data_IF_392493932703
#
_entry.id   IF_392493932703
#
_cell.length_a   1.000
_cell.length_b   1.000
_cell.length_c   1.000
_cell.angle_alpha   90.00
_cell.angle_beta   90.00
_cell.angle_gamma   90.00
#
_symmetry.space_group_name_H-M   'P 1'
#
loop_
_entity.id
_entity.type
_entity.pdbx_description
1 polymer ?
#
# COMPACT_ATOMS: atom_id res chain seq x y z
N UNK A 1 21.42 -9.73 -20.45
CA UNK A 1 22.32 -9.87 -19.23
C UNK A 1 21.78 -8.48 -18.00
N UNK A 2 20.65 -8.79 -17.32
CA UNK A 2 20.12 -7.95 -16.45
C UNK A 2 19.05 -8.59 -15.65
N UNK A 3 19.20 -10.02 -15.39
CA UNK A 3 19.10 -10.58 -14.33
C UNK A 3 18.54 -9.98 -13.17
N UNK A 4 18.51 -9.04 -12.80
CA UNK A 4 18.39 -8.41 -11.30
C UNK A 4 17.06 -8.15 -10.99
N UNK A 5 16.97 -9.89 -10.63
CA UNK A 5 15.65 -10.18 -10.11
C UNK A 5 15.19 -9.80 -8.81
N UNK A 6 14.87 -10.98 -7.84
CA UNK A 6 14.22 -10.78 -6.49
C UNK A 6 15.26 -10.55 -5.85
N UNK A 7 16.77 -10.78 -5.85
CA UNK A 7 17.56 -10.88 -5.40
C UNK A 7 18.17 -8.99 -4.94
N UNK A 8 17.71 -8.25 -5.82
CA UNK A 8 18.23 -6.46 -5.89
C UNK A 8 17.36 -6.38 -4.97
N UNK A 9 15.85 -6.28 -5.12
CA UNK A 9 14.93 -6.17 -4.44
C UNK A 9 14.85 -6.30 -2.83
N UNK A 10 15.86 -7.77 -2.33
CA UNK A 10 15.32 -8.33 -1.17
C UNK A 10 16.63 -7.93 -0.26
N UNK A 11 18.17 -7.22 -1.45
CA UNK A 11 19.14 -6.81 -0.82
C UNK A 11 19.29 -5.35 -0.69
N UNK A 12 18.32 -4.18 -1.52
CA UNK A 12 18.23 -2.83 -1.47
C UNK A 12 17.00 -2.86 -0.54
N UNK A 13 15.58 -2.96 -0.88
CA UNK A 13 14.86 -2.85 -0.04
C UNK A 13 14.79 -3.48 1.20
N UNK A 14 14.70 -5.01 1.05
CA UNK A 14 14.79 -5.71 2.09
C UNK A 14 16.17 -4.86 3.26
N UNK A 15 17.28 -4.82 2.46
CA UNK A 15 18.36 -4.33 3.42
C UNK A 15 17.66 -2.67 4.34
N UNK A 16 17.17 -1.33 3.19
CA UNK A 16 16.78 -0.27 4.03
C UNK A 16 15.84 -0.78 4.81
N UNK A 17 14.48 -1.68 4.28
CA UNK A 17 13.66 -2.22 5.68
C UNK A 17 14.03 -2.34 7.11
N UNK A 18 15.60 -3.25 7.00
CA UNK A 18 16.02 -3.72 8.02
C UNK A 18 16.93 -2.86 9.04
N UNK A 19 17.72 -1.64 7.96
CA UNK A 19 17.95 -0.48 8.96
C UNK A 19 17.39 0.48 9.66
N UNK A 20 15.91 0.84 8.69
CA UNK A 20 15.01 1.49 9.19
C UNK A 20 14.20 0.65 10.31
N UNK A 21 14.52 -0.52 10.36
CA UNK A 21 13.85 -0.98 11.56
C UNK A 21 14.67 -0.85 12.83
N UNK A 22 15.69 -1.03 12.75
CA UNK A 22 17.07 -1.11 14.15
C UNK A 22 17.27 0.74 14.34
N UNK A 23 17.16 1.30 13.21
CA UNK A 23 17.60 2.90 13.69
C UNK A 23 15.63 3.33 14.31
N UNK A 24 14.69 3.24 14.17
CA UNK A 24 13.49 3.04 14.83
C UNK A 24 13.24 2.55 15.80
N UNK A 25 14.28 1.38 16.18
CA UNK A 25 14.03 0.92 17.77
C UNK A 25 12.69 -0.45 17.73
N UNK A 26 12.90 -1.00 16.22
CA UNK A 26 11.87 -1.52 16.05
C UNK A 26 10.24 -1.31 15.67
N UNK A 27 10.66 0.16 14.93
CA UNK A 27 9.53 0.84 14.16
C UNK A 27 8.50 1.23 15.42
N UNK A 28 9.52 1.84 16.48
CA UNK A 28 8.73 2.52 17.57
C UNK A 28 8.55 4.13 17.65
N UNK A 29 10.42 4.38 17.41
CA UNK A 29 10.96 5.63 16.91
C UNK A 29 9.73 6.47 15.68
N UNK A 30 9.16 7.59 15.94
CA UNK A 30 9.23 8.29 15.33
C UNK A 30 9.52 9.33 14.32
N UNK A 31 10.38 9.00 13.33
CA UNK A 31 11.32 9.81 12.35
C UNK A 31 10.54 10.04 10.80
N UNK A 32 10.68 11.39 10.48
CA UNK A 32 9.09 11.21 9.18
C UNK A 32 10.71 10.59 8.01
N UNK A 33 11.78 11.18 8.08
CA UNK A 33 12.46 10.56 6.75
C UNK A 33 12.41 8.89 6.77
N UNK A 34 13.04 8.51 7.86
CA UNK A 34 13.25 7.10 8.16
C UNK A 34 11.92 6.00 7.36
N UNK A 35 10.51 6.84 7.97
CA UNK A 35 9.27 6.25 7.30
C UNK A 35 8.90 6.42 5.81
N UNK A 36 9.80 6.83 5.50
CA UNK A 36 9.56 7.59 3.76
C UNK A 36 10.63 6.64 2.86
N UNK A 37 11.94 6.22 3.64
CA UNK A 37 12.96 5.78 2.87
C UNK A 37 12.59 4.63 2.02
N UNK A 38 12.11 3.59 2.51
CA UNK A 38 11.95 2.66 1.99
C UNK A 38 11.33 2.32 0.81
N UNK A 39 10.53 3.28 0.62
CA UNK A 39 9.32 3.62 -0.34
C UNK A 39 10.05 4.66 -1.79
N UNK A 40 10.88 5.48 -1.15
CA UNK A 40 12.15 6.05 -1.66
C UNK A 40 12.74 4.84 -2.67
N UNK A 41 13.45 3.87 -2.18
CA UNK A 41 14.36 3.11 -2.84
C UNK A 41 13.05 2.11 -4.15
N UNK A 42 11.96 2.03 -3.45
CA UNK A 42 11.27 1.13 -4.58
C UNK A 42 10.63 2.22 -5.68
N UNK A 43 10.64 3.71 -5.35
CA UNK A 43 10.42 4.57 -6.55
C UNK A 43 11.74 4.31 -7.78
N UNK A 44 12.94 4.55 -7.06
CA UNK A 44 14.69 4.39 -8.24
C UNK A 44 14.56 3.20 -8.30
N UNK A 45 13.89 1.68 -7.53
CA UNK A 45 14.37 0.49 -8.38
C UNK A 45 13.08 0.75 -9.31
N UNK A 46 11.99 1.21 -9.00
CA UNK A 46 10.78 1.41 -10.41
C UNK A 46 11.19 1.85 -11.57
N UNK A 47 12.14 3.00 -11.42
CA UNK A 47 12.44 3.82 -12.41
C UNK A 47 13.64 3.05 -13.36
N UNK A 48 14.34 2.29 -12.58
CA UNK A 48 15.17 1.56 -13.03
C UNK A 48 15.31 0.17 -13.77
N UNK A 49 13.63 -0.30 -13.26
CA UNK A 49 13.24 -1.33 -13.83
C UNK A 49 12.83 -1.22 -15.42
N UNK A 50 13.03 -2.80 -15.70
CA UNK A 50 12.89 -2.84 -17.37
C UNK A 50 11.09 -2.95 -17.85
N UNK A 51 9.94 -2.81 -16.83
CA UNK A 51 8.98 -2.78 -16.86
C UNK A 51 8.94 -1.45 -18.30
N UNK A 52 7.65 -1.91 -18.61
CA UNK A 52 6.85 -0.87 -19.76
C UNK A 52 6.64 0.87 -19.69
N UNK A 53 7.04 1.73 -20.10
CA UNK A 53 6.89 3.04 -19.86
C UNK A 53 6.06 3.46 -18.82
N UNK A 54 4.82 3.10 -19.46
CA UNK A 54 3.34 3.05 -18.27
C UNK A 54 3.57 2.76 -16.60
N UNK A 55 3.79 1.66 -16.76
CA UNK A 55 3.89 0.83 -15.36
C UNK A 55 4.95 1.58 -14.96
N UNK A 56 5.91 1.59 -15.21
CA UNK A 56 6.89 1.84 -14.95
C UNK A 56 6.81 3.45 -14.19
N UNK A 57 6.64 4.22 -14.82
CA UNK A 57 6.31 5.58 -14.02
C UNK A 57 5.21 5.82 -13.26
N UNK A 58 4.01 5.02 -13.45
CA UNK A 58 3.09 5.28 -12.65
C UNK A 58 2.97 4.56 -11.39
N UNK A 59 3.69 3.32 -11.44
CA UNK A 59 4.06 2.36 -10.11
C UNK A 59 5.31 3.23 -9.35
N UNK A 60 6.67 4.04 -10.18
CA UNK A 60 7.52 5.09 -9.09
C UNK A 60 6.58 6.07 -8.97
N UNK A 61 5.85 6.31 -9.86
CA UNK A 61 4.99 7.88 -9.03
C UNK A 61 3.93 7.58 -7.95
N UNK A 62 3.16 6.15 -7.83
CA UNK A 62 2.23 6.28 -6.58
C UNK A 62 3.45 6.11 -5.72
N UNK A 63 4.81 5.29 -5.49
CA UNK A 63 5.75 4.99 -4.45
C UNK A 63 6.28 6.20 -4.16
N UNK A 64 6.46 7.39 -4.54
CA UNK A 64 7.23 8.28 -4.36
C UNK A 64 5.92 9.17 -3.68
N UNK A 65 4.44 9.23 -4.29
CA UNK A 65 4.00 9.98 -3.92
C UNK A 65 3.32 9.34 -1.71
N UNK A 66 3.17 7.67 -1.99
CA UNK A 66 3.17 7.34 -0.77
C UNK A 66 4.08 7.64 0.12
N UNK A 67 5.37 7.42 -0.45
CA UNK A 67 6.79 8.22 0.38
C UNK A 67 6.72 9.49 1.07
N UNK A 68 6.07 10.55 0.05
CA UNK A 68 5.82 12.07 1.16
C UNK A 68 4.73 11.63 1.71
N UNK A 69 3.96 10.99 1.94
CA UNK A 69 2.38 10.70 2.22
C UNK A 69 2.88 10.29 4.05
N UNK A 70 4.38 9.30 4.21
CA UNK A 70 4.82 8.79 5.11
C UNK A 70 5.75 10.06 5.73
N UNK A 71 6.07 10.60 5.25
CA UNK A 71 6.77 11.97 5.45
C UNK A 71 6.00 13.10 6.28
N UNK A 72 4.77 13.72 5.56
CA UNK A 72 3.84 14.43 5.97
C UNK A 72 3.16 13.81 7.35
N UNK A 73 2.36 12.41 7.28
CA UNK A 73 2.20 12.06 8.22
C UNK A 73 3.00 11.87 9.75
N UNK A 74 4.40 12.07 9.33
CA UNK A 74 5.04 11.64 10.73
C UNK A 74 5.96 13.02 10.87
N UNK A 75 5.75 14.06 9.77
CA UNK A 75 6.46 15.35 10.15
C UNK A 75 5.85 16.62 10.55
N UNK A 76 5.91 16.53 12.01
CA UNK A 76 4.89 17.72 12.63
C UNK A 76 3.09 17.45 12.75
N UNK A 77 3.35 17.35 14.17
CA UNK A 77 1.65 17.38 14.39
C UNK A 77 0.95 18.55 13.37
N UNK A 78 1.49 19.16 12.38
CA UNK A 78 0.03 19.91 12.03
C UNK A 78 -1.11 19.33 11.47
N UNK A 79 -2.23 19.60 11.62
CA UNK A 79 -3.71 19.51 10.82
C UNK A 79 -2.81 19.24 9.48
N UNK A 80 -3.13 20.26 8.32
CA UNK A 80 -2.64 20.49 7.39
C UNK A 80 -1.79 19.12 6.72
N UNK A 81 -0.91 18.85 7.31
CA UNK A 81 -0.12 18.30 6.84
C UNK A 81 -0.87 16.51 7.38
N UNK A 82 -1.67 15.96 8.12
CA UNK A 82 -2.17 15.08 8.20
C UNK A 82 -3.01 14.91 7.00
N UNK A 83 -3.87 16.17 7.36
CA UNK A 83 -4.98 15.92 5.64
C UNK A 83 -4.39 15.44 4.30
N UNK A 84 -2.92 15.99 4.00
CA UNK A 84 -2.61 16.02 2.66
C UNK A 84 -1.60 14.86 2.80
N UNK A 85 -1.44 14.26 3.67
CA UNK A 85 -0.61 13.16 4.22
C UNK A 85 -1.93 12.11 3.58
N UNK A 86 -3.21 11.99 4.15
CA UNK A 86 -4.00 10.66 3.54
C UNK A 86 -4.96 10.67 2.49
N UNK A 87 -4.99 12.46 2.12
CA UNK A 87 -5.08 12.36 0.44
C UNK A 87 -4.22 11.59 -0.05
N UNK A 88 -2.91 11.60 0.09
CA UNK A 88 -1.85 11.50 -0.77
C UNK A 88 -1.65 9.98 -0.87
N UNK A 89 -2.13 9.29 0.69
CA UNK A 89 -2.14 8.02 0.80
C UNK A 89 -3.06 7.45 -0.31
N UNK A 90 -4.94 8.09 -0.63
CA UNK A 90 -5.48 7.66 -1.48
C UNK A 90 -5.28 8.07 -3.01
N UNK A 91 -4.42 9.09 -3.33
CA UNK A 91 -3.64 9.15 -4.68
C UNK A 91 -3.06 8.14 -5.22
N UNK A 92 -1.63 7.56 -3.87
CA UNK A 92 -0.78 6.75 -3.78
C UNK A 92 -1.42 5.03 -4.68
N UNK A 93 -2.60 4.94 -3.95
CA UNK A 93 -3.10 3.60 -4.09
C UNK A 93 -3.59 3.93 -5.65
N UNK A 94 -3.98 5.18 -5.69
CA UNK A 94 -5.21 4.76 -6.94
C UNK A 94 -4.36 5.19 -8.16
N UNK A 95 -3.14 5.93 -8.12
CA UNK A 95 -1.72 5.70 -9.29
C UNK A 95 -1.51 4.26 -9.48
N UNK A 96 -1.13 3.54 -8.24
CA UNK A 96 -0.96 2.44 -8.10
C UNK A 96 -1.70 0.94 -8.75
N UNK A 97 -3.32 1.43 -8.60
CA UNK A 97 -4.14 0.55 -9.49
C UNK A 97 -3.85 0.86 -10.79
N UNK A 98 -3.43 2.44 -11.53
CA UNK A 98 -3.40 3.13 -12.56
C UNK A 98 -2.31 2.23 -13.41
N UNK A 99 -1.55 1.56 -12.85
CA UNK A 99 -0.05 1.17 -13.45
C UNK A 99 -0.71 -0.65 -13.57
N UNK A 100 -1.35 -0.90 -13.40
CA UNK A 100 -1.86 -2.72 -14.00
C UNK A 100 -3.24 -2.71 -14.31
N UNK A 101 -3.80 -1.69 -14.25
CA UNK A 101 -5.32 -1.59 -14.86
C UNK A 101 -5.87 -2.35 -15.76
N UNK A 102 -4.73 -2.34 -16.84
CA UNK A 102 -5.04 -3.20 -18.06
C UNK A 102 -5.17 -4.26 -18.36
N UNK A 103 -4.23 -5.18 -16.94
CA UNK A 103 -4.39 -6.57 -16.83
C UNK A 103 -5.61 -6.82 -16.25
N UNK A 104 -6.32 -5.93 -16.06
CA UNK A 104 -8.24 -6.40 -15.48
C UNK A 104 -9.25 -6.81 -16.80
N UNK A 105 -8.97 -7.96 -17.01
CA UNK A 105 -10.21 -8.07 -18.19
C UNK A 105 -12.00 -8.03 -17.47
N UNK A 106 -12.03 -8.56 -16.30
CA UNK A 106 -13.17 -8.53 -15.70
C UNK A 106 -13.28 -8.71 -14.34
N UNK A 107 -14.23 -7.94 -13.80
CA UNK A 107 -14.21 -7.57 -12.37
C UNK A 107 -15.13 -8.67 -11.67
N UNK A 108 -14.48 -9.15 -10.42
CA UNK A 108 -14.89 -10.16 -9.54
C UNK A 108 -15.79 -9.32 -9.01
N UNK A 109 -17.13 -9.89 -8.73
CA UNK A 109 -18.52 -9.02 -8.17
C UNK A 109 -18.39 -9.68 -7.02
N UNK A 110 -18.22 -10.96 -6.44
CA UNK A 110 -17.99 -11.51 -5.29
C UNK A 110 -16.77 -10.71 -4.57
N UNK A 111 -15.32 -10.35 -5.13
CA UNK A 111 -14.68 -9.52 -4.09
C UNK A 111 -15.08 -8.51 -3.93
N UNK A 112 -16.28 -7.93 -4.76
CA UNK A 112 -16.42 -6.27 -4.87
C UNK A 112 -17.39 -6.25 -3.51
N UNK A 113 -18.17 -7.76 -3.43
CA UNK A 113 -19.36 -7.93 -2.69
C UNK A 113 -18.74 -7.27 -0.93
N UNK A 114 -17.71 -8.19 -0.90
CA UNK A 114 -17.35 -8.95 0.18
C UNK A 114 -16.13 -7.60 0.81
N UNK A 115 -16.01 -7.34 0.13
CA UNK A 115 -15.01 -6.19 0.37
C UNK A 115 -15.46 -4.61 0.90
N UNK A 116 -16.83 -4.81 0.13
CA UNK A 116 -18.07 -3.63 0.35
C UNK A 116 -18.20 -3.54 1.50
N UNK A 117 -19.31 -4.58 1.98
CA UNK A 117 -19.72 -5.22 3.25
C UNK A 117 -18.37 -5.22 4.54
N UNK A 118 -17.38 -5.47 4.01
CA UNK A 118 -16.04 -5.32 4.77
C UNK A 118 -15.33 -3.83 5.49
N UNK A 119 -15.63 -3.02 4.25
CA UNK A 119 -15.19 -1.61 4.33
C UNK A 119 -16.63 -0.45 5.27
N UNK A 120 -17.63 -1.32 4.75
CA UNK A 120 -18.93 -0.65 5.59
C UNK A 120 -19.08 -0.67 7.02
N UNK A 121 -18.38 -1.90 7.62
CA UNK A 121 -18.73 -2.56 8.57
C UNK A 121 -17.65 -2.02 9.90
N UNK A 122 -16.01 -2.30 9.29
CA UNK A 122 -15.14 -1.47 9.82
C UNK A 122 -15.03 0.18 9.70
N UNK A 123 -15.54 0.90 8.52
CA UNK A 123 -16.02 2.18 8.54
C UNK A 123 -17.23 2.86 9.62
N UNK A 124 -18.21 1.89 9.77
CA UNK A 124 -19.27 1.99 11.33
C UNK A 124 -18.50 2.11 12.38
N UNK A 125 -17.78 0.67 12.63
CA UNK A 125 -17.08 0.63 14.01
C UNK A 125 -16.24 1.87 14.18
N UNK A 126 -15.28 2.31 13.45
CA UNK A 126 -14.62 3.07 13.49
C UNK A 126 -14.42 4.04 13.62
N UNK A 127 -15.71 4.80 13.16
CA UNK A 127 -16.08 6.08 12.59
C UNK A 127 -17.19 7.18 12.84
N UNK A 128 -18.30 5.83 12.90
CA UNK A 128 -20.04 6.56 13.08
C UNK A 128 -19.62 7.57 14.35
N UNK A 129 -18.78 7.63 15.63
CA UNK A 129 -19.37 8.58 16.45
C UNK A 129 -18.27 9.58 16.56
N UNK A 130 -17.17 9.62 16.00
CA UNK A 130 -16.45 10.46 15.46
C UNK A 130 -16.65 11.25 14.11
N UNK A 131 -17.33 10.88 13.28
CA UNK A 131 -17.90 11.45 12.14
C UNK A 131 -18.48 13.17 12.48
N UNK A 132 -19.28 13.08 13.63
CA UNK A 132 -20.45 14.03 13.65
C UNK A 132 -18.66 15.20 14.49
N UNK A 133 -17.88 15.31 14.84
CA UNK A 133 -16.64 15.29 15.32
C UNK A 133 -15.33 16.12 14.37
N UNK A 134 -15.43 15.18 13.61
CA UNK A 134 -14.38 15.24 12.87
C UNK A 134 -14.20 15.01 11.72
N UNK A 135 -15.51 15.11 10.69
CA UNK A 135 -16.13 14.95 9.45
C UNK A 135 -14.58 14.56 8.47
N UNK A 136 -14.19 15.91 8.25
CA UNK A 136 -13.31 15.80 7.18
C UNK A 136 -12.20 14.61 7.36
N UNK A 137 -11.22 14.52 8.77
CA UNK A 137 -10.79 13.37 8.95
C UNK A 137 -10.73 12.09 8.51
N UNK A 138 -12.22 11.82 9.16
CA UNK A 138 -13.31 10.41 8.85
C UNK A 138 -13.04 10.34 7.66
N UNK A 139 -13.55 11.44 6.69
CA UNK A 139 -13.71 11.11 5.47
C UNK A 139 -12.47 10.40 4.64
N UNK A 140 -10.83 11.49 4.69
CA UNK A 140 -10.01 10.87 4.43
C UNK A 140 -9.41 9.77 4.98
N UNK A 141 -9.69 9.03 5.77
CA UNK A 141 -9.21 8.21 6.06
C UNK A 141 -10.07 6.78 5.63
N UNK A 142 -11.38 7.18 5.47
CA UNK A 142 -12.49 6.57 4.86
C UNK A 142 -11.57 6.42 3.32
N UNK A 143 -11.56 7.37 2.56
CA UNK A 143 -10.96 7.12 1.14
C UNK A 143 -9.66 6.59 1.44
N UNK A 144 -8.99 6.71 2.30
CA UNK A 144 -7.54 5.68 1.97
C UNK A 144 -8.05 4.45 2.39
N UNK A 145 -8.44 4.22 3.01
CA UNK A 145 -8.68 2.83 3.30
C UNK A 145 -9.72 2.01 2.17
N UNK A 146 -10.89 2.35 1.65
CA UNK A 146 -11.42 2.33 0.61
C UNK A 146 -10.76 2.38 -0.78
N UNK A 147 -9.35 2.84 -1.19
CA UNK A 147 -8.68 2.98 -2.10
C UNK A 147 -7.65 1.39 -1.68
N UNK A 148 -7.44 1.38 -0.30
CA UNK A 148 -6.72 0.43 0.16
C UNK A 148 -7.80 -1.25 -0.16
N UNK A 149 -9.08 -1.43 0.21
CA UNK A 149 -10.17 -2.37 -0.35
C UNK A 149 -9.95 -2.14 -1.89
N UNK A 150 -10.22 -1.50 -2.83
CA UNK A 150 -10.51 -1.11 -3.86
C UNK A 150 -8.79 -1.87 -5.06
N UNK A 151 -7.79 -1.67 -4.46
CA UNK A 151 -6.76 -2.28 -4.67
C UNK A 151 -6.72 -4.09 -4.63
N UNK A 152 -7.21 -4.53 -3.10
CA UNK A 152 -7.38 -5.79 -2.97
C UNK A 152 -8.78 -6.60 -4.12
N UNK A 153 -9.48 -5.79 -4.34
CA UNK A 153 -10.76 -6.30 -5.89
C UNK A 153 -9.90 -5.97 -6.90
N UNK A 154 -9.13 -5.05 -7.32
CA UNK A 154 -8.36 -5.18 -8.75
C UNK A 154 -7.50 -6.31 -8.79
N UNK A 155 -6.37 -6.24 -7.93
CA UNK A 155 -5.66 -7.15 -8.09
C UNK A 155 -5.90 -8.74 -7.87
N UNK A 156 -7.29 -8.86 -6.72
CA UNK A 156 -8.26 -10.27 -6.78
C UNK A 156 -8.97 -10.50 -8.45
N UNK A 157 -8.98 -9.61 -8.66
CA UNK A 157 -9.78 -9.66 -10.28
C UNK A 157 -8.65 -9.98 -11.77
N UNK A 158 -7.60 -9.49 -11.80
CA UNK A 158 -6.31 -9.89 -12.11
C UNK A 158 -6.51 -11.67 -11.97
N UNK A 159 -6.33 -11.95 -10.58
CA UNK A 159 -5.53 -13.22 -10.51
C UNK A 159 -7.15 -14.41 -10.31
N UNK A 160 -8.69 -13.97 -11.08
CA UNK A 160 -9.56 -14.98 -11.00
C UNK A 160 -9.55 -15.14 -12.44
N UNK A 161 -9.49 -14.33 -13.45
CA UNK A 161 -9.93 -13.82 -14.57
C UNK A 161 -8.72 -14.02 -15.60
N UNK A 162 -7.70 -14.83 -15.74
CA UNK A 162 -6.26 -14.94 -16.16
C UNK A 162 -6.61 -15.77 -17.43
N UNK A 163 -6.98 -15.79 -18.65
CA UNK A 163 -7.18 -16.49 -19.52
C UNK A 163 -6.41 -17.96 -20.32
N UNK A 164 -5.15 -16.99 -20.03
CA UNK A 164 -3.80 -17.76 -20.60
C UNK A 164 -2.73 -17.28 -20.25
N UNK A 165 -2.58 -17.66 -18.69
CA UNK A 165 -1.42 -16.94 -18.04
C UNK A 165 0.00 -18.41 -18.18
N UNK A 166 0.47 -17.20 -18.54
CA UNK A 166 2.82 -18.43 -18.16
C UNK A 166 2.59 -17.99 -16.37
N UNK A 167 3.48 -19.16 -15.88
CA UNK A 167 3.80 -19.68 -14.52
C UNK A 167 4.39 -18.18 -13.88
N UNK A 168 4.66 -17.03 -14.28
CA UNK A 168 5.62 -16.07 -14.16
C UNK A 168 4.29 -15.01 -13.97
N UNK A 169 3.45 -14.63 -14.94
CA UNK A 169 1.76 -13.75 -14.55
C UNK A 169 0.95 -14.42 -13.65
N UNK A 170 1.08 -15.44 -13.52
CA UNK A 170 0.38 -16.16 -12.49
C UNK A 170 0.97 -16.26 -11.52
N UNK A 171 2.34 -15.86 -11.19
CA UNK A 171 2.76 -15.72 -9.95
C UNK A 171 2.90 -13.96 -9.48
N UNK A 172 2.90 -13.36 -10.32
CA UNK A 172 2.90 -12.02 -10.38
C UNK A 172 1.36 -11.52 -9.85
N UNK A 173 0.66 -12.14 -10.31
CA UNK A 173 -0.99 -12.11 -9.56
C UNK A 173 -1.33 -11.97 -8.48
N UNK A 174 -0.91 -13.56 -7.82
CA UNK A 174 -0.54 -13.49 -6.12
C UNK A 174 -0.15 -12.78 -5.69
N UNK A 175 1.12 -12.53 -6.05
CA UNK A 175 1.99 -11.36 -5.26
C UNK A 175 1.50 -10.45 -5.55
N UNK A 176 0.78 -9.60 -6.30
CA UNK A 176 -0.07 -8.36 -6.37
C UNK A 176 -1.32 -8.47 -5.04
N UNK A 177 -2.18 -9.75 -4.88
CA UNK A 177 -3.01 -9.79 -4.55
C UNK A 177 -2.69 -10.27 -2.76
N UNK A 178 -1.90 -10.75 -2.77
CA UNK A 178 -0.91 -10.69 -1.08
C UNK A 178 -0.74 -9.67 -0.93
N UNK A 179 0.23 -8.92 -1.43
CA UNK A 179 0.45 -7.42 -1.36
C UNK A 179 -0.54 -6.35 -0.82
N UNK A 180 -2.00 -6.77 -1.56
CA UNK A 180 -3.05 -5.71 -1.18
C UNK A 180 -3.33 -6.05 0.05
N UNK A 181 -3.33 -7.59 0.00
CA UNK A 181 -3.95 -8.06 1.30
C UNK A 181 -3.20 -7.45 2.45
N UNK A 182 -2.07 -7.52 2.57
CA UNK A 182 -1.40 -7.08 3.21
C UNK A 182 -1.17 -5.51 3.80
N UNK A 183 -1.49 -4.59 2.71
CA UNK A 183 -1.42 -3.04 2.60
C UNK A 183 -2.96 -3.03 3.09
N UNK A 184 -3.97 -3.81 3.27
CA UNK A 184 -5.61 -3.40 3.88
C UNK A 184 -5.41 -3.78 5.15
N UNK A 185 -5.13 -4.97 5.29
CA UNK A 185 -4.60 -5.81 6.56
C UNK A 185 -3.65 -4.53 7.52
N UNK A 186 -2.60 -4.35 7.05
CA UNK A 186 -2.12 -2.68 7.95
C UNK A 186 -3.24 -1.90 7.87
N UNK A 187 -3.80 -1.31 7.27
CA UNK A 187 -4.83 -0.10 7.37
C UNK A 187 -5.20 -0.54 8.11
N UNK A 188 -6.48 -1.59 8.16
CA UNK A 188 -7.44 -2.17 9.32
C UNK A 188 -6.62 -2.24 10.63
N UNK A 189 -5.38 -2.46 11.01
CA UNK A 189 -4.77 -2.39 12.22
C UNK A 189 -4.69 -1.44 12.87
N UNK A 190 -3.94 -0.41 12.11
CA UNK A 190 -3.71 0.89 12.05
C UNK A 190 -5.01 1.57 12.71
N UNK A 191 -5.96 1.55 12.07
CA UNK A 191 -7.76 2.44 12.01
C UNK A 191 -8.23 1.60 13.64
N UNK A 192 -7.55 0.55 14.21
CA UNK A 192 -8.40 -0.52 15.22
C UNK A 192 -7.46 0.44 16.55
N UNK A 193 -6.14 0.15 16.05
CA UNK A 193 -5.08 0.82 16.97
C UNK A 193 -5.32 1.94 17.17
N UNK A 194 -5.80 2.98 16.05
CA UNK A 194 -6.09 4.59 16.56
C UNK A 194 -7.54 5.01 17.14
N UNK A 195 -8.67 4.40 17.00
CA UNK A 195 -9.87 4.75 17.04
C UNK A 195 -11.01 3.20 17.52
N UNK A 196 -10.46 2.04 18.06
CA UNK A 196 -10.70 1.25 18.75
C UNK A 196 -9.85 1.04 19.67
N UNK A 197 -8.83 0.44 19.77
CA UNK A 197 -8.22 -0.22 21.19
C UNK A 197 -6.62 -0.03 20.93
N UNK A 198 -6.22 1.01 21.82
CA UNK A 198 -4.39 1.43 21.72
C UNK A 198 -4.09 0.51 22.31
N UNK A 199 -3.12 -0.57 21.05
CA UNK A 199 -2.01 -1.49 21.46
C UNK A 199 -0.86 -0.87 20.71
N UNK A 200 0.27 -0.59 21.41
CA UNK A 200 1.50 -0.36 20.72
C UNK A 200 2.00 -1.68 19.36
N UNK A 201 1.94 -2.51 20.25
CA UNK A 201 2.08 -3.86 19.29
C UNK A 201 1.48 -3.60 18.14
N UNK A 202 -0.15 -3.52 18.02
CA UNK A 202 -0.68 -3.50 16.43
C UNK A 202 -0.25 -2.54 15.56
N UNK A 203 0.54 -1.21 16.12
CA UNK A 203 1.09 0.02 15.34
C UNK A 203 2.53 -0.57 14.71
N UNK A 204 3.24 -1.17 15.49
CA UNK A 204 4.38 -2.16 14.80
C UNK A 204 4.27 -2.88 13.90
N UNK A 205 3.54 -3.75 13.92
CA UNK A 205 2.67 -4.77 13.07
C UNK A 205 2.02 -4.63 11.86
N UNK A 206 1.18 -3.41 11.86
CA UNK A 206 0.61 -2.62 10.86
C UNK A 206 1.80 -2.36 9.58
N UNK A 207 3.15 -1.86 10.08
CA UNK A 207 4.00 -1.19 9.72
C UNK A 207 4.84 -1.86 8.74
N UNK A 208 5.06 -3.50 9.68
CA UNK A 208 5.65 -4.78 9.36
C UNK A 208 4.62 -4.93 7.94
N UNK A 209 3.46 -5.23 7.78
CA UNK A 209 2.68 -5.69 6.89
C UNK A 209 2.70 -4.30 5.66
N UNK A 210 2.59 -2.97 6.09
CA UNK A 210 2.73 -2.06 5.03
C UNK A 210 3.85 -2.67 4.28
N UNK A 211 5.12 -2.08 4.99
CA UNK A 211 6.48 -2.22 3.81
C UNK A 211 6.23 -4.02 3.43
N UNK A 212 5.97 -4.90 3.85
CA UNK A 212 5.67 -6.20 2.93
C UNK A 212 4.80 -6.19 1.75
N UNK A 213 4.01 -5.45 2.14
CA UNK A 213 2.80 -4.85 0.90
C UNK A 213 3.39 -4.61 -0.08
N UNK A 214 4.54 -3.31 0.46
CA UNK A 214 4.88 -2.23 -0.95
C UNK A 214 5.88 -3.11 -1.70
N UNK A 215 6.54 -4.43 -1.11
CA UNK A 215 7.55 -4.88 -1.61
C UNK A 215 7.28 -5.93 -2.29
N UNK A 216 6.24 -6.45 -2.23
CA UNK A 216 5.18 -7.80 -2.78
C UNK A 216 4.70 -6.83 -4.06
N UNK A 217 3.77 -5.70 -3.77
CA UNK A 217 3.11 -4.79 -4.82
C UNK A 217 4.05 -4.70 -6.05
N UNK A 218 5.42 -4.09 -5.66
CA UNK A 218 6.61 -3.74 -6.57
C UNK A 218 7.00 -4.72 -7.66
N UNK A 219 7.25 -6.05 -6.82
CA UNK A 219 8.03 -7.84 -7.18
C UNK A 219 6.70 -7.49 -8.48
N UNK A 220 5.58 -7.57 -8.13
CA UNK A 220 4.15 -8.14 -8.88
C UNK A 220 4.14 -7.58 -10.45
N UNK A 221 4.24 -6.24 -10.14
CA UNK A 221 4.59 -5.24 -11.27
C UNK A 221 5.76 -5.06 -12.56
N UNK A 222 6.50 -5.51 -11.77
CA UNK A 222 8.14 -6.41 -12.64
C UNK A 222 8.13 -7.52 -12.91
N UNK A 223 7.07 -7.93 -12.87
CA UNK A 223 7.07 -9.61 -13.41
C UNK A 223 6.24 -9.77 -14.20
N UNK A 224 4.76 -8.47 -14.33
CA UNK A 224 3.61 -8.50 -15.05
C UNK A 224 4.45 -8.00 -16.65
N UNK A 225 5.06 -6.91 -16.40
CA UNK A 225 5.66 -5.96 -17.52
C UNK A 225 6.87 -5.73 -17.63
#
# INVERSE_FOLDING_TARGET
>A
MNDAGPGRLIGIYGGTCFLVYVETDGFTKASAILFGLPLIVLTVLALTSTMQPRARFTTAGAFAILAMSRYLLVSKYSWECMVLGYALVTVGHLLYFYSFQSLIQEWSIALTMLLTMYYTTLAYHCFADLYVSIPFLVLLHACAFGASCFLVVAAGSVCQNSLEPDDETIQASYLRLIGALANVSSNTIFLLSLFGVRIEALQVTSRWLYYIGEGLMFLANERSF
#
